data_IF_030677921046
#
_entry.id   IF_030677921046
#
_cell.length_a   1.000
_cell.length_b   1.000
_cell.length_c   1.000
_cell.angle_alpha   90.00
_cell.angle_beta   90.00
_cell.angle_gamma   90.00
#
_symmetry.space_group_name_H-M   'P 1'
#
loop_
_entity.id
_entity.type
_entity.pdbx_description
1 polymer ?
#
# COMPACT_ATOMS: atom_id res chain seq x y z
N UNK A 1 -14.66 -13.89 -29.11
CA UNK A 1 -15.21 -12.26 -29.21
C UNK A 1 -16.01 -11.88 -28.12
N UNK A 2 -17.07 -12.72 -27.43
CA UNK A 2 -18.11 -12.05 -27.07
C UNK A 2 -17.46 -11.72 -25.30
N UNK A 3 -16.46 -12.33 -24.98
CA UNK A 3 -15.56 -12.03 -23.89
C UNK A 3 -14.80 -10.44 -23.74
N UNK A 4 -14.50 -9.53 -25.28
CA UNK A 4 -13.77 -8.59 -25.23
C UNK A 4 -15.35 -7.49 -25.28
N UNK A 5 -16.08 -7.68 -25.72
CA UNK A 5 -17.73 -7.02 -25.04
C UNK A 5 -18.32 -7.04 -23.36
N UNK A 6 -17.99 -7.89 -23.05
CA UNK A 6 -18.35 -7.92 -21.23
C UNK A 6 -17.70 -6.95 -20.90
N UNK A 7 -16.24 -6.75 -21.66
CA UNK A 7 -14.86 -5.60 -20.87
C UNK A 7 -15.85 -4.05 -20.99
N UNK A 8 -16.29 -3.62 -22.20
CA UNK A 8 -16.43 -2.62 -22.17
C UNK A 8 -18.29 -2.24 -21.83
N UNK A 9 -19.19 -3.04 -21.35
CA UNK A 9 -20.48 -2.43 -21.25
C UNK A 9 -20.32 -2.41 -19.85
N UNK A 10 -19.72 -2.79 -18.78
CA UNK A 10 -19.91 -2.77 -17.21
C UNK A 10 -18.84 -2.33 -16.49
N UNK A 11 -17.89 -1.18 -17.08
CA UNK A 11 -16.91 -0.43 -16.91
C UNK A 11 -16.97 0.06 -15.00
N UNK A 12 -15.80 -0.99 -14.49
CA UNK A 12 -15.85 -0.40 -13.27
C UNK A 12 -14.86 -1.93 -12.32
N UNK A 13 -16.36 -2.02 -11.89
CA UNK A 13 -16.46 -3.11 -10.68
C UNK A 13 -16.08 -4.47 -11.19
N UNK A 14 -16.19 -5.42 -12.11
CA UNK A 14 -16.41 -6.62 -12.89
C UNK A 14 -14.94 -6.29 -13.35
N UNK A 15 -14.24 -5.49 -14.05
CA UNK A 15 -12.93 -5.92 -14.38
C UNK A 15 -11.89 -5.74 -12.66
N UNK A 16 -12.05 -5.24 -11.73
CA UNK A 16 -11.13 -5.01 -10.99
C UNK A 16 -11.24 -6.50 -10.31
N UNK A 17 -12.94 -7.19 -9.95
CA UNK A 17 -12.73 -8.23 -9.53
C UNK A 17 -11.91 -9.19 -10.52
N UNK A 18 -12.09 -9.14 -11.79
CA UNK A 18 -11.40 -10.43 -12.30
C UNK A 18 -9.85 -9.87 -12.14
N UNK A 19 -9.28 -8.86 -12.52
CA UNK A 19 -8.10 -8.34 -11.85
C UNK A 19 -7.58 -8.82 -10.35
N UNK A 20 -8.15 -8.83 -9.96
CA UNK A 20 -8.25 -9.08 -8.57
C UNK A 20 -7.77 -10.94 -8.56
N UNK A 21 -9.00 -11.53 -8.70
CA UNK A 21 -9.09 -12.82 -8.97
C UNK A 21 -7.79 -13.45 -9.24
N UNK A 22 -7.60 -12.86 -10.86
CA UNK A 22 -5.87 -13.25 -11.49
C UNK A 22 -4.85 -13.61 -10.48
N UNK A 23 -4.46 -12.00 -10.04
CA UNK A 23 -3.64 -11.78 -8.73
C UNK A 23 -3.76 -12.19 -7.83
N UNK A 24 -4.86 -12.95 -7.05
CA UNK A 24 -5.06 -13.74 -6.25
C UNK A 24 -4.45 -15.46 -6.71
N UNK A 25 -4.49 -16.04 -7.70
CA UNK A 25 -4.21 -16.98 -7.84
C UNK A 25 -2.98 -17.17 -8.30
N UNK A 26 -2.21 -15.91 -8.49
CA UNK A 26 -0.97 -16.11 -8.95
C UNK A 26 0.11 -16.08 -7.87
N UNK A 27 -0.42 -14.66 -6.99
CA UNK A 27 0.57 -14.77 -5.38
C UNK A 27 -0.36 -15.28 -4.62
N UNK A 28 -1.57 -16.03 -4.38
CA UNK A 28 -2.02 -16.34 -3.21
C UNK A 28 -2.86 -15.23 -2.17
N UNK A 29 -3.90 -15.54 -2.15
CA UNK A 29 -5.35 -15.29 -0.61
C UNK A 29 -4.31 -15.00 0.24
N UNK A 30 -2.84 -15.10 0.85
CA UNK A 30 -1.93 -14.86 2.08
C UNK A 30 -1.47 -14.00 1.62
N UNK A 31 -0.49 -13.86 0.35
CA UNK A 31 0.67 -13.33 0.18
C UNK A 31 0.34 -11.67 0.05
N UNK A 32 -0.86 -11.18 -0.40
CA UNK A 32 -1.27 -10.13 -0.34
C UNK A 32 -1.22 -9.27 0.42
N UNK A 33 -2.07 -9.49 1.53
CA UNK A 33 -2.54 -9.52 3.28
C UNK A 33 -0.80 -9.19 4.15
N UNK A 34 0.16 -10.19 3.97
CA UNK A 34 1.25 -10.51 4.36
C UNK A 34 2.17 -9.05 4.00
N UNK A 35 2.60 -9.16 2.61
CA UNK A 35 2.99 -8.46 1.99
C UNK A 35 2.64 -6.44 2.51
N UNK A 36 1.80 -6.22 2.43
CA UNK A 36 0.85 -5.19 3.27
C UNK A 36 1.21 -5.05 4.57
N UNK A 37 0.96 -5.74 4.89
CA UNK A 37 0.99 -5.81 6.68
C UNK A 37 3.03 -5.67 7.36
N UNK A 38 3.84 -6.26 6.42
CA UNK A 38 5.47 -5.95 6.19
C UNK A 38 5.72 -4.75 5.74
N UNK A 39 4.92 -4.04 4.40
CA UNK A 39 4.95 -2.85 4.40
C UNK A 39 4.67 -1.87 5.09
N UNK A 40 3.34 -2.16 5.68
CA UNK A 40 2.78 -1.18 6.75
C UNK A 40 3.70 -0.77 7.69
N UNK A 41 4.24 -2.33 8.33
CA UNK A 41 4.78 -1.94 9.69
C UNK A 41 6.78 -1.06 9.52
N UNK A 42 7.00 -1.37 8.21
CA UNK A 42 8.17 -0.78 7.84
C UNK A 42 8.05 0.76 7.12
N UNK A 43 7.08 1.33 6.69
CA UNK A 43 6.52 2.61 6.44
C UNK A 43 6.54 3.31 7.81
N UNK A 44 5.65 2.74 8.60
CA UNK A 44 5.15 2.96 10.22
C UNK A 44 7.31 3.36 11.30
N UNK A 45 7.58 2.23 11.27
CA UNK A 45 8.70 2.19 11.71
C UNK A 45 9.93 3.73 11.06
N UNK A 46 9.95 3.75 9.76
CA UNK A 46 10.35 4.72 8.73
C UNK A 46 10.02 6.12 9.23
N UNK A 47 9.07 6.14 9.88
CA UNK A 47 7.92 7.30 10.02
C UNK A 47 8.28 7.92 11.44
N UNK A 48 8.62 6.66 12.39
CA UNK A 48 8.25 7.13 13.83
C UNK A 48 10.29 7.34 13.76
N UNK A 49 11.28 6.87 13.33
CA UNK A 49 12.39 7.32 13.15
C UNK A 49 12.20 8.39 12.60
N UNK A 50 11.85 8.80 11.39
CA UNK A 50 12.25 10.60 11.19
C UNK A 50 11.78 11.19 11.96
N UNK A 51 11.19 11.00 12.61
CA UNK A 51 9.73 11.84 14.02
C UNK A 51 11.09 12.44 14.97
N UNK A 52 11.65 11.42 15.26
CA UNK A 52 12.28 11.96 16.47
C UNK A 52 13.77 12.42 16.15
N UNK A 53 14.60 11.86 14.84
CA UNK A 53 15.54 12.59 14.30
C UNK A 53 14.89 14.04 14.31
N UNK A 54 13.65 14.67 13.86
CA UNK A 54 13.20 16.08 13.66
C UNK A 54 12.98 16.34 14.94
N UNK A 55 12.90 15.61 15.69
CA UNK A 55 12.80 16.31 17.66
C UNK A 55 13.80 17.09 18.18
N UNK A 56 15.02 16.30 17.69
CA UNK A 56 16.43 15.91 18.35
C UNK A 56 16.91 16.94 17.79
N UNK A 57 16.76 17.53 16.83
CA UNK A 57 17.18 18.98 15.36
C UNK A 57 16.04 20.11 16.25
N UNK A 58 15.18 20.15 15.97
CA UNK A 58 14.46 21.00 16.63
C UNK A 58 14.59 21.60 18.24
N UNK A 59 14.56 20.28 18.87
CA UNK A 59 15.23 20.79 20.38
C UNK A 59 16.78 21.59 20.78
N UNK A 60 17.04 20.78 19.67
CA UNK A 60 18.92 21.89 19.89
C UNK A 60 18.74 23.05 19.47
N UNK A 61 17.71 23.82 18.53
CA UNK A 61 17.81 25.05 18.58
C UNK A 61 16.92 26.11 19.15
N UNK A 62 16.25 25.64 20.29
CA UNK A 62 15.29 26.21 21.48
C UNK A 62 16.04 26.58 22.74
N UNK A 63 17.47 26.21 22.74
CA UNK A 63 18.38 26.31 23.76
C UNK A 63 19.31 27.45 23.76
N UNK A 64 19.76 28.27 22.76
CA UNK A 64 20.07 29.78 22.26
C UNK A 64 19.17 30.97 22.79
N UNK A 65 18.14 30.69 22.87
CA UNK A 65 17.35 31.88 23.41
C UNK A 65 17.03 32.13 24.93
#
# INVERSE_FOLDING_TARGET
MKATLLFLSGMGTTELIIIGLVVLVFFGAKRIPEFMKGLGKGVREFKDAVKDVKKDVEGTGKIEE
#
